data_IF_313194929189
#
_entry.id   IF_313194929189
#
_cell.length_a   1.000
_cell.length_b   1.000
_cell.length_c   1.000
_cell.angle_alpha   90.00
_cell.angle_beta   90.00
_cell.angle_gamma   90.00
#
_symmetry.space_group_name_H-M   'P 1'
#
loop_
_entity.id
_entity.type
_entity.pdbx_description
1 polymer ?
#
# COMPACT_ATOMS: atom_id res chain seq x y z
N UNK A 1 23.94 12.49 8.45
CA UNK A 1 25.13 13.22 7.35
C UNK A 1 24.98 12.92 5.98
N UNK A 2 23.77 11.83 5.81
CA UNK A 2 23.40 12.04 3.97
C UNK A 2 22.19 12.73 4.34
N UNK A 3 21.25 13.00 5.05
CA UNK A 3 20.46 14.41 4.83
C UNK A 3 20.78 15.89 4.64
N UNK A 4 21.91 16.27 4.73
CA UNK A 4 22.48 17.23 4.64
C UNK A 4 23.32 17.54 3.16
N UNK A 5 23.51 16.18 2.12
CA UNK A 5 24.08 15.81 1.27
C UNK A 5 23.09 16.62 0.30
N UNK A 6 21.61 16.56 0.13
CA UNK A 6 21.26 17.58 -1.39
C UNK A 6 21.23 18.64 -1.56
N UNK A 7 21.13 19.61 -0.58
CA UNK A 7 20.99 21.14 -0.55
C UNK A 7 22.82 21.31 -0.69
N UNK A 8 23.27 20.69 -0.04
CA UNK A 8 24.71 20.67 -0.02
C UNK A 8 25.62 20.69 -2.02
N UNK A 9 25.26 19.62 -2.62
CA UNK A 9 25.43 18.93 -3.70
C UNK A 9 25.59 19.71 -4.76
N UNK A 10 24.05 20.91 -5.27
CA UNK A 10 23.52 21.33 -5.77
C UNK A 10 24.37 22.60 -5.72
N UNK A 11 25.08 23.36 -4.48
CA UNK A 11 26.02 24.59 -4.29
C UNK A 11 27.58 23.81 -4.75
N UNK A 12 27.96 22.98 -4.16
CA UNK A 12 29.17 22.32 -4.29
C UNK A 12 29.65 21.84 -5.88
N UNK A 13 28.74 22.27 -6.92
CA UNK A 13 28.59 22.02 -8.01
C UNK A 13 29.00 23.39 -8.66
N UNK A 14 27.95 24.33 -8.44
CA UNK A 14 28.37 25.98 -8.46
C UNK A 14 29.79 25.90 -8.08
N UNK A 15 30.23 25.53 -7.31
CA UNK A 15 31.62 26.09 -7.07
C UNK A 15 32.75 25.10 -6.83
N UNK A 16 32.71 24.11 -7.88
CA UNK A 16 33.68 23.13 -8.44
C UNK A 16 34.35 22.05 -7.47
N UNK A 17 33.49 21.91 -6.32
CA UNK A 17 34.33 21.04 -5.37
C UNK A 17 33.68 19.53 -5.66
N UNK A 18 32.88 19.51 -6.45
CA UNK A 18 32.35 17.73 -7.07
C UNK A 18 32.35 17.52 -8.70
N UNK A 19 32.59 16.48 -8.90
CA UNK A 19 31.91 16.31 -10.24
C UNK A 19 30.86 15.71 -10.98
N UNK A 20 30.59 16.11 -11.45
CA UNK A 20 29.06 16.29 -12.23
C UNK A 20 28.80 14.73 -12.41
N UNK A 21 29.27 13.56 -12.21
CA UNK A 21 29.06 11.94 -12.39
C UNK A 21 29.00 11.74 -11.29
N UNK A 22 29.88 12.06 -9.96
CA UNK A 22 29.29 11.93 -8.93
C UNK A 22 28.16 11.95 -7.99
N UNK A 23 27.57 13.94 -8.47
CA UNK A 23 26.43 14.13 -8.16
C UNK A 23 25.24 13.36 -9.21
N UNK A 24 25.44 12.88 -9.98
CA UNK A 24 24.46 12.51 -10.98
C UNK A 24 23.99 10.89 -10.60
N UNK A 25 24.79 10.13 -10.26
CA UNK A 25 24.86 9.27 -9.59
C UNK A 25 24.41 8.95 -8.58
N UNK A 26 23.71 9.60 -7.34
CA UNK A 26 23.17 9.69 -6.06
C UNK A 26 21.99 9.66 -6.80
N UNK A 27 21.17 10.78 -8.08
CA UNK A 27 20.06 10.92 -7.86
C UNK A 27 19.93 10.31 -9.07
N UNK A 28 20.48 9.35 -10.16
CA UNK A 28 20.26 8.50 -11.04
C UNK A 28 20.26 6.63 -10.20
N UNK A 29 19.94 6.72 -9.29
CA UNK A 29 20.01 5.29 -8.71
C UNK A 29 19.10 4.76 -8.97
N UNK A 30 19.09 3.04 -9.77
CA UNK A 30 18.10 2.10 -10.13
C UNK A 30 17.12 2.35 -9.54
N UNK A 31 17.45 1.98 -7.93
CA UNK A 31 16.01 2.11 -6.73
C UNK A 31 15.04 3.33 -6.61
N UNK A 32 15.78 4.56 -7.10
CA UNK A 32 15.23 6.06 -7.07
C UNK A 32 14.42 5.73 -7.98
N UNK A 33 14.56 5.73 -9.26
CA UNK A 33 13.75 5.01 -10.37
C UNK A 33 12.89 3.84 -10.87
N UNK A 34 13.31 2.99 -10.13
CA UNK A 34 12.31 1.99 -9.50
C UNK A 34 11.38 2.42 -8.67
N UNK A 35 11.47 3.03 -8.12
CA UNK A 35 10.16 4.04 -7.11
C UNK A 35 9.38 5.14 -7.42
N UNK A 36 9.85 5.65 -8.44
CA UNK A 36 9.79 7.16 -9.21
C UNK A 36 8.44 6.16 -10.74
N UNK A 37 9.06 4.82 -10.82
CA UNK A 37 8.11 4.07 -12.15
C UNK A 37 6.72 3.82 -10.91
N UNK A 38 6.88 3.12 -9.53
CA UNK A 38 5.66 2.65 -8.97
C UNK A 38 5.14 4.20 -8.48
N UNK A 39 5.52 4.76 -8.32
CA UNK A 39 4.53 6.48 -8.43
C UNK A 39 3.51 6.44 -9.21
N UNK A 40 4.72 6.58 -10.38
CA UNK A 40 3.43 6.77 -11.91
C UNK A 40 2.60 5.94 -12.25
N UNK A 41 2.62 4.48 -11.68
CA UNK A 41 1.57 3.62 -11.65
C UNK A 41 0.40 4.05 -10.58
N UNK A 42 0.95 4.13 -9.64
CA UNK A 42 0.03 4.69 -8.36
C UNK A 42 -1.06 5.51 -8.58
N UNK A 43 -0.10 6.69 -9.01
CA UNK A 43 -1.22 7.71 -9.38
C UNK A 43 -2.00 7.74 -10.58
N UNK A 44 -1.81 6.99 -11.55
CA UNK A 44 -2.86 6.28 -12.68
C UNK A 44 -3.93 6.07 -12.32
N UNK A 45 -3.14 4.87 -11.07
CA UNK A 45 -4.38 3.85 -10.57
C UNK A 45 -5.60 4.98 -9.55
N UNK A 46 -5.23 5.86 -9.00
CA UNK A 46 -5.26 6.85 -8.48
C UNK A 46 -6.26 7.23 -9.49
N UNK A 47 -5.92 8.13 -10.55
CA UNK A 47 -6.69 9.38 -11.78
C UNK A 47 -7.66 8.94 -12.38
N UNK A 48 -7.55 7.23 -12.34
CA UNK A 48 -8.51 6.65 -12.95
C UNK A 48 -9.77 5.74 -12.05
N UNK A 49 -9.48 6.21 -10.59
CA UNK A 49 -10.72 5.10 -9.99
C UNK A 49 -10.36 3.54 -9.58
N UNK A 50 -9.23 3.22 -10.11
CA UNK A 50 -9.03 1.84 -9.77
C UNK A 50 -9.41 1.24 -8.84
N UNK A 51 -8.70 2.24 -7.85
CA UNK A 51 -8.54 1.71 -6.03
C UNK A 51 -9.85 1.57 -5.65
N UNK A 52 -10.90 2.17 -5.71
CA UNK A 52 -12.38 2.67 -5.40
C UNK A 52 -12.77 1.09 -5.89
N UNK A 53 -12.45 1.02 -7.14
CA UNK A 53 -13.30 -0.23 -7.72
C UNK A 53 -13.07 -1.33 -6.72
N UNK A 54 -11.58 -1.52 -6.84
CA UNK A 54 -10.92 -2.90 -5.96
C UNK A 54 -11.43 -2.94 -4.58
N UNK A 55 -11.41 -1.78 -3.97
CA UNK A 55 -11.88 -1.32 -2.64
C UNK A 55 -13.39 -2.15 -2.56
N UNK A 56 -14.45 -1.44 -2.78
CA UNK A 56 -15.69 -1.70 -2.94
C UNK A 56 -15.80 -3.53 -3.57
N UNK A 57 -15.48 -3.73 -4.21
CA UNK A 57 -15.34 -5.35 -4.51
C UNK A 57 -15.07 -6.20 -3.35
N UNK A 58 -13.49 -5.93 -2.74
CA UNK A 58 -13.36 -6.56 -1.78
C UNK A 58 -13.93 -6.92 -0.27
N UNK A 59 -15.03 -5.14 -0.34
CA UNK A 59 -15.92 -5.04 0.96
C UNK A 59 -17.35 -5.89 -0.04
N UNK A 60 -17.74 -5.93 -0.55
CA UNK A 60 -18.87 -7.04 -1.32
C UNK A 60 -18.71 -8.25 -0.59
N UNK A 61 -17.30 -8.91 -0.86
CA UNK A 61 -17.43 -10.12 -0.19
C UNK A 61 -17.35 -10.11 1.30
N UNK A 62 -16.23 -9.44 2.18
CA UNK A 62 -15.93 -9.11 2.99
C UNK A 62 -17.18 -9.35 4.87
N UNK A 63 -18.51 -9.47 4.28
CA UNK A 63 -19.39 -10.01 4.99
C UNK A 63 -20.27 -8.55 5.66
N UNK A 64 -20.84 -8.70 6.27
CA UNK A 64 -22.26 -7.30 6.81
C UNK A 64 -22.15 -7.39 8.49
N UNK A 65 -20.90 -8.51 8.92
CA UNK A 65 -20.68 -7.82 10.61
C UNK A 65 -19.53 -6.83 10.92
N UNK A 66 -19.68 -6.16 11.93
CA UNK A 66 -18.66 -5.41 11.90
C UNK A 66 -17.57 -5.26 12.00
N UNK A 67 -16.65 -6.95 12.29
CA UNK A 67 -15.71 -7.67 12.33
C UNK A 67 -15.17 -7.85 11.14
N UNK A 68 -16.17 -8.04 10.04
CA UNK A 68 -15.66 -8.91 8.99
C UNK A 68 -15.75 -7.76 8.34
N UNK A 69 -16.19 -6.36 8.41
CA UNK A 69 -16.16 -4.99 7.12
C UNK A 69 -14.62 -4.49 7.83
N UNK A 70 -14.46 -4.41 9.20
CA UNK A 70 -12.91 -4.39 9.19
C UNK A 70 -11.96 -5.11 8.54
N UNK A 71 -11.86 -6.44 8.57
CA UNK A 71 -11.16 -7.08 8.08
C UNK A 71 -10.73 -6.91 6.60
N UNK A 72 -12.12 -6.71 5.46
CA UNK A 72 -12.15 -6.30 4.22
C UNK A 72 -11.67 -4.98 4.38
N UNK A 73 -11.95 -3.81 4.93
CA UNK A 73 -10.98 -2.38 4.88
C UNK A 73 -9.39 -2.95 5.27
N UNK A 74 -9.02 -3.47 5.79
CA UNK A 74 -7.74 -3.43 6.14
C UNK A 74 -6.93 -4.88 4.99
N UNK A 75 -7.69 -5.55 4.79
CA UNK A 75 -7.06 -6.52 3.08
C UNK A 75 -7.11 -5.41 1.93
N UNK A 76 -8.13 -4.72 2.10
CA UNK A 76 -7.96 -3.13 0.95
C UNK A 76 -7.21 -2.56 1.05
N UNK A 77 -7.06 -2.11 2.42
CA UNK A 77 -6.03 -0.97 2.60
C UNK A 77 -4.84 -1.29 2.37
N UNK A 78 -4.23 -2.40 2.51
CA UNK A 78 -3.23 -3.72 2.77
C UNK A 78 -2.75 -3.36 1.56
N UNK A 79 -3.66 -3.89 0.73
CA UNK A 79 -3.63 -4.47 -1.19
C UNK A 79 -3.14 -2.83 -1.48
N UNK A 80 -4.00 -1.85 -1.45
CA UNK A 80 -3.31 -1.16 -2.23
C UNK A 80 -2.05 -0.24 -1.54
N UNK A 81 -2.02 -0.25 -0.03
CA UNK A 81 -0.86 0.03 0.16
C UNK A 81 0.81 -0.74 0.05
N UNK A 82 0.35 -1.51 -0.89
CA UNK A 82 1.81 -2.61 -1.30
C UNK A 82 2.21 -1.68 -2.68
N UNK A 83 1.35 -0.82 -2.82
CA UNK A 83 2.01 -0.58 -4.16
C UNK A 83 1.72 1.09 -4.48
N UNK A 84 0.90 1.88 -3.32
CA UNK A 84 1.08 3.26 -3.54
C UNK A 84 1.25 3.79 -1.98
N UNK A 85 1.62 4.90 -1.98
CA UNK A 85 2.00 5.09 -0.12
C UNK A 85 0.98 4.77 0.98
N UNK A 86 1.70 4.44 2.34
CA UNK A 86 0.59 4.08 3.26
C UNK A 86 -0.70 5.74 3.53
N UNK A 87 0.17 6.62 3.01
CA UNK A 87 -0.53 8.06 3.18
C UNK A 87 -1.56 8.25 2.46
N UNK A 88 -1.35 8.26 1.07
CA UNK A 88 -2.56 7.78 0.30
C UNK A 88 -3.57 6.95 0.01
N UNK A 89 -3.09 5.23 0.61
CA UNK A 89 -4.30 4.68 0.54
C UNK A 89 -4.86 4.72 1.64
N UNK A 90 -4.59 5.69 2.91
CA UNK A 90 -5.33 6.14 4.08
C UNK A 90 -6.48 7.12 3.53
N UNK A 91 -6.00 8.06 3.14
CA UNK A 91 -6.98 8.88 2.43
C UNK A 91 -8.06 8.79 1.97
N UNK A 92 -7.31 7.81 0.80
CA UNK A 92 -8.33 7.22 -0.15
C UNK A 92 -9.42 6.55 0.73
N UNK A 93 -8.95 5.65 1.47
CA UNK A 93 -10.25 4.61 2.30
C UNK A 93 -10.69 5.47 3.20
N UNK A 94 -10.61 6.39 3.18
CA UNK A 94 -11.60 7.95 4.46
C UNK A 94 -13.19 7.75 3.45
N UNK A 95 -13.25 7.84 2.64
CA UNK A 95 -14.86 8.83 2.34
C UNK A 95 -15.49 7.23 2.03
N UNK A 96 -14.81 6.34 2.37
CA UNK A 96 -15.80 4.55 1.71
C UNK A 96 -15.71 4.38 3.71
N UNK A 97 -14.66 4.30 4.22
CA UNK A 97 -15.11 4.54 5.90
C UNK A 97 -16.37 5.65 6.40
N UNK A 98 -16.33 6.78 6.24
CA UNK A 98 -16.99 7.47 7.05
C UNK A 98 -18.46 7.11 6.29
N UNK A 99 -18.78 6.58 4.90
CA UNK A 99 -20.31 6.65 4.72
C UNK A 99 -20.50 5.19 5.11
N UNK A 100 -19.45 4.18 5.48
CA UNK A 100 -19.87 3.22 6.35
C UNK A 100 -20.01 3.43 7.60
N UNK A 101 -19.94 4.46 8.44
CA UNK A 101 -19.77 4.89 9.52
C UNK A 101 -20.88 5.70 9.89
N UNK A 102 -21.00 6.32 8.96
CA UNK A 102 -22.86 7.16 9.16
C UNK A 102 -23.46 6.07 9.54
N UNK A 103 -23.68 4.89 9.14
CA UNK A 103 -24.98 4.12 8.67
C UNK A 103 -24.84 3.79 10.36
N UNK A 104 -23.92 3.39 10.81
CA UNK A 104 -23.79 3.16 12.61
C UNK A 104 -23.86 3.85 13.13
N UNK A 105 -23.83 4.97 12.79
CA UNK A 105 -24.23 6.37 13.80
C UNK A 105 -25.37 6.68 13.74
N UNK A 106 -25.89 6.07 12.64
CA UNK A 106 -27.73 6.69 12.65
C UNK A 106 -28.82 5.80 12.88
N UNK A 107 -27.87 4.57 12.85
CA UNK A 107 -28.99 2.85 13.59
C UNK A 107 -28.53 3.09 15.59
N UNK A 108 -28.98 4.16 16.42
CA UNK A 108 -29.10 4.39 17.89
C UNK A 108 -28.79 2.98 18.55
N UNK A 109 -27.85 2.33 17.87
CA UNK A 109 -27.21 0.99 18.93
C UNK A 109 -26.29 1.71 19.76
N UNK A 110 -26.57 0.94 21.34
CA UNK A 110 -25.39 1.27 22.33
C UNK A 110 -24.33 1.45 21.83
N UNK A 111 -23.05 2.41 22.75
CA UNK A 111 -22.16 2.58 22.75
C UNK A 111 -21.05 1.50 22.23
N UNK A 112 -21.61 0.51 22.61
CA UNK A 112 -20.76 -1.05 22.32
C UNK A 112 -20.56 -1.24 20.88
N UNK A 113 -21.25 -0.37 19.80
CA UNK A 113 -20.98 -0.85 18.76
C UNK A 113 -20.51 0.17 17.93
N UNK A 114 -19.81 1.14 18.13
CA UNK A 114 -19.21 2.52 17.89
C UNK A 114 -17.61 2.25 17.10
N UNK A 115 -18.29 1.40 15.35
CA UNK A 115 -17.71 1.44 14.26
C UNK A 115 -16.17 2.34 14.28
N UNK A 116 -16.31 4.18 14.46
CA UNK A 116 -15.33 5.01 14.30
C UNK A 116 -14.00 4.48 14.53
N UNK A 117 -13.83 4.38 15.99
CA UNK A 117 -12.14 4.38 15.86
C UNK A 117 -11.79 3.01 15.93
N UNK A 118 -12.12 1.84 15.48
CA UNK A 118 -11.41 0.59 15.29
C UNK A 118 -11.04 0.88 13.89
N UNK A 119 -12.37 1.36 13.00
CA UNK A 119 -12.00 1.48 11.60
C UNK A 119 -11.44 2.07 10.88
N UNK A 120 -10.77 3.49 11.71
CA UNK A 120 -9.70 4.00 11.69
C UNK A 120 -8.65 3.82 11.71
N UNK A 121 -8.55 3.13 13.28
CA UNK A 121 -7.35 2.35 13.23
C UNK A 121 -6.65 1.25 12.72
N UNK A 122 -7.81 0.71 12.28
CA UNK A 122 -7.69 -0.67 11.33
C UNK A 122 -7.26 -0.37 9.88
N UNK A 123 -7.94 0.84 9.35
CA UNK A 123 -7.09 1.90 7.78
C UNK A 123 -5.45 1.78 8.11
N UNK A 124 -5.26 2.89 9.37
CA UNK A 124 -3.99 3.02 9.78
C UNK A 124 -3.18 2.07 9.69
N UNK A 125 -2.99 1.25 10.71
CA UNK A 125 -2.29 0.04 10.90
C UNK A 125 -2.57 -0.83 9.23
N UNK A 126 -3.25 -1.42 8.98
CA UNK A 126 -3.37 -2.28 7.86
C UNK A 126 -2.36 -1.15 6.50
N UNK A 127 -2.60 0.07 6.57
CA UNK A 127 -2.06 1.13 5.54
C UNK A 127 -0.30 1.02 5.51
N UNK A 128 -0.06 0.64 6.85
CA UNK A 128 1.42 0.75 7.46
C UNK A 128 2.04 -0.63 7.29
N UNK A 129 1.37 -2.00 7.32
CA UNK A 129 1.67 -3.71 7.30
C UNK A 129 1.66 -3.41 5.84
N UNK A 130 0.61 -3.21 4.59
CA UNK A 130 1.03 -3.08 3.49
C UNK A 130 2.04 -2.82 3.05
N UNK A 131 2.42 -1.61 3.06
CA UNK A 131 4.12 -0.96 2.90
C UNK A 131 4.58 -1.80 3.00
N UNK A 132 4.83 -2.66 4.21
CA UNK A 132 5.81 -3.48 4.19
C UNK A 132 6.09 -5.28 2.88
N UNK A 133 4.96 -5.14 2.46
CA UNK A 133 5.04 -6.40 1.73
C UNK A 133 5.70 -6.43 0.37
N UNK A 134 6.01 -5.13 -0.05
CA UNK A 134 6.61 -4.71 -1.40
C UNK A 134 7.54 -3.98 -1.33
N UNK A 135 8.93 -3.66 -2.32
CA UNK A 135 9.80 -2.76 -1.84
C UNK A 135 9.49 -1.48 -2.23
N UNK A 136 8.53 -1.07 -3.13
CA UNK A 136 8.25 0.39 -2.79
C UNK A 136 6.55 0.62 -2.27
N UNK A 137 6.37 -0.27 -1.43
CA UNK A 137 5.07 0.19 -0.85
C UNK A 137 5.45 1.30 0.21
N UNK A 138 6.67 1.28 0.92
CA UNK A 138 7.10 2.54 1.57
C UNK A 138 9.02 2.72 1.34
N UNK A 139 8.81 4.28 1.42
CA UNK A 139 10.66 5.04 0.92
C UNK A 139 11.47 4.47 2.30
N UNK A 140 10.96 3.74 3.20
CA UNK A 140 11.89 3.11 4.20
C UNK A 140 12.34 1.61 3.79
N UNK A 141 11.77 1.03 2.97
CA UNK A 141 12.10 -0.38 1.96
C UNK A 141 13.12 -0.06 1.18
N UNK A 142 12.93 0.88 0.48
CA UNK A 142 13.96 1.41 -0.63
C UNK A 142 15.34 1.57 0.41
N UNK A 143 15.20 2.74 1.14
CA UNK A 143 15.96 3.30 1.98
C UNK A 143 16.92 1.99 2.43
N UNK A 144 16.05 1.10 3.48
CA UNK A 144 17.00 -0.49 3.42
C UNK A 144 18.00 -0.85 2.68
N UNK A 145 16.92 -1.11 1.56
CA UNK A 145 18.01 -2.07 0.39
C UNK A 145 18.59 -1.10 -0.07
N UNK A 146 18.82 0.67 -0.41
CA UNK A 146 20.10 1.30 -0.11
C UNK A 146 21.18 0.80 0.36
N UNK A 147 21.27 1.11 2.09
CA UNK A 147 21.98 1.07 3.08
C UNK A 147 22.56 -0.47 2.93
N UNK A 148 21.96 -1.25 2.64
CA UNK A 148 22.41 -2.90 2.11
C UNK A 148 22.88 -2.89 1.44
N UNK A 149 22.99 -2.47 0.05
CA UNK A 149 23.75 -2.52 -1.39
C UNK A 149 24.80 -1.85 -0.85
N UNK A 150 24.92 -0.40 -0.31
CA UNK A 150 25.91 0.41 -0.14
C UNK A 150 27.21 0.09 0.65
N UNK A 151 26.80 -0.33 1.74
CA UNK A 151 27.64 -0.48 2.76
C UNK A 151 28.24 -2.04 2.70
N UNK A 152 27.08 -2.88 2.48
CA UNK A 152 27.69 -4.38 2.49
C UNK A 152 27.55 -5.09 1.16
N UNK A 153 27.77 -4.68 -0.16
CA UNK A 153 27.91 -5.10 -1.06
C UNK A 153 26.16 -6.39 -1.61
N UNK A 154 25.45 -6.01 -0.33
CA UNK A 154 23.86 -6.98 -0.67
C UNK A 154 22.73 -6.24 -1.11
N UNK A 155 23.06 -6.96 -2.43
CA UNK A 155 21.89 -6.10 -3.10
C UNK A 155 20.59 -7.22 -2.86
N UNK A 156 19.02 -6.16 -2.71
CA UNK A 156 17.97 -6.93 -2.39
C UNK A 156 17.35 -6.02 -3.55
N UNK A 157 16.70 -7.39 -3.96
CA UNK A 157 15.93 -6.99 -5.30
C UNK A 157 14.13 -7.20 -4.69
N UNK A 158 13.58 -6.65 -5.95
CA UNK A 158 12.42 -6.19 -5.53
C UNK A 158 11.45 -7.96 -5.02
N UNK A 159 11.65 -8.95 -5.74
CA UNK A 159 11.40 -10.56 -5.44
C UNK A 159 11.93 -10.66 -4.01
N UNK A 160 12.92 -10.31 -3.54
CA UNK A 160 13.59 -11.14 -2.74
C UNK A 160 13.20 -10.27 -1.78
N UNK A 161 12.87 -8.77 -0.94
CA UNK A 161 12.08 -8.16 -0.38
C UNK A 161 10.90 -9.08 -0.62
N UNK A 162 9.89 -8.96 -1.43
CA UNK A 162 8.75 -9.73 -1.57
C UNK A 162 8.50 -11.10 -0.75
N UNK A 163 10.01 -11.72 -0.85
CA UNK A 163 9.22 -13.11 -0.10
C UNK A 163 9.39 -12.70 1.33
N UNK A 164 10.15 -11.75 1.80
CA UNK A 164 10.26 -11.48 3.12
C UNK A 164 8.97 -11.03 3.37
N UNK A 165 8.46 -9.84 2.89
CA UNK A 165 7.98 -8.91 3.39
C UNK A 165 5.98 -9.50 3.19
N UNK A 166 6.07 -9.86 2.49
CA UNK A 166 4.44 -10.46 1.79
C UNK A 166 4.27 -11.51 3.41
N UNK A 167 4.98 -12.81 3.36
CA UNK A 167 4.82 -13.38 5.04
C UNK A 167 4.07 -12.64 6.02
N UNK A 168 5.37 -11.43 6.43
CA UNK A 168 5.28 -10.89 7.13
C UNK A 168 3.85 -10.00 7.69
N UNK A 169 3.38 -9.51 6.44
CA UNK A 169 2.19 -8.81 6.37
C UNK A 169 1.07 -9.62 6.47
N UNK A 170 1.19 -11.13 5.54
CA UNK A 170 -0.22 -12.07 5.74
C UNK A 170 -0.42 -12.47 7.04
N UNK A 171 1.08 -12.56 8.47
CA UNK A 171 1.04 -12.62 9.72
C UNK A 171 0.63 -11.87 10.54
N UNK A 172 1.09 -10.72 10.02
CA UNK A 172 0.81 -9.29 11.24
C UNK A 172 -0.50 -8.97 10.92
N UNK A 173 -1.07 -8.63 9.40
CA UNK A 173 -2.64 -8.62 8.88
C UNK A 173 -3.64 -9.04 10.02
N UNK A 174 -3.46 -10.51 10.56
CA UNK A 174 -5.10 -11.25 10.79
C UNK A 174 -4.55 -10.59 12.30
N UNK A 175 -3.48 -11.14 12.88
CA UNK A 175 -3.21 -10.32 14.47
C UNK A 175 -3.35 -9.44 14.47
N UNK A 176 -3.38 -8.22 14.07
CA UNK A 176 -4.10 -7.11 13.92
C UNK A 176 -5.17 -6.73 14.15
N UNK A 177 -5.96 -7.37 13.46
CA UNK A 177 -7.39 -7.62 13.30
C UNK A 177 -8.02 -8.22 14.19
N UNK A 178 -7.20 -9.15 14.65
CA UNK A 178 -8.06 -10.10 15.97
C UNK A 178 -7.62 -9.36 17.13
N UNK A 179 -6.54 -8.89 17.22
CA UNK A 179 -6.43 -7.56 18.78
C UNK A 179 -7.68 -6.30 18.08
N UNK A 180 -7.56 -6.05 17.51
CA UNK A 180 -8.55 -4.72 17.58
C UNK A 180 -9.95 -5.46 17.67
N UNK A 181 -10.56 -6.45 17.16
CA UNK A 181 -11.76 -6.67 16.97
C UNK A 181 -12.44 -7.51 18.38
N UNK A 182 -11.18 -8.57 18.36
CA UNK A 182 -11.54 -9.38 19.75
C UNK A 182 -11.30 -8.89 21.13
N UNK A 183 -10.07 -8.45 21.33
CA UNK A 183 -9.94 -7.95 22.70
C UNK A 183 -9.47 -6.31 22.66
N UNK A 184 -9.79 -5.19 21.75
CA UNK A 184 -9.56 -4.05 22.26
C UNK A 184 -11.24 -3.35 21.99
N UNK A 185 -11.69 -3.64 21.41
CA UNK A 185 -12.84 -3.20 20.59
C UNK A 185 -14.10 -4.08 21.34
N UNK A 186 -14.35 -5.34 21.11
CA UNK A 186 -14.98 -6.25 21.11
C UNK A 186 -16.29 -6.79 20.81
N UNK A 187 -15.93 -5.97 18.95
CA UNK A 187 -16.93 -6.37 18.25
C UNK A 187 -17.61 -6.89 18.20
N UNK A 188 -19.22 -7.15 18.04
CA UNK A 188 -20.39 -7.30 17.37
C UNK A 188 -20.39 -8.28 16.61
N UNK A 189 -20.49 -9.91 16.07
CA UNK A 189 -20.18 -10.56 15.74
C UNK A 189 -21.83 -10.97 14.84
N UNK A 190 -22.72 -9.82 15.06
CA UNK A 190 -24.28 -9.87 14.62
C UNK A 190 -24.04 -9.33 13.01
N UNK A 191 -24.47 -9.93 12.26
CA UNK A 191 -24.76 -9.33 10.95
C UNK A 191 -25.97 -7.82 10.24
N UNK A 192 -25.45 -7.10 10.04
CA UNK A 192 -26.11 -6.03 9.94
C UNK A 192 -27.00 -5.64 8.30
N UNK A 193 -28.25 -5.98 8.25
CA UNK A 193 -28.72 -5.77 6.66
C UNK A 193 -28.42 -3.92 6.36
N UNK A 194 -28.31 -3.44 7.25
CA UNK A 194 -28.08 -1.79 6.88
C UNK A 194 -26.91 -1.78 5.60
N UNK A 195 -25.65 -2.41 6.61
CA UNK A 195 -24.69 -2.59 5.79
C UNK A 195 -24.54 -3.65 4.32
N UNK A 196 -24.92 -4.31 4.43
CA UNK A 196 -24.94 -5.02 3.25
C UNK A 196 -25.93 -4.28 2.40
N UNK A 197 -26.60 -2.97 2.26
CA UNK A 197 -27.61 -2.20 1.45
C UNK A 197 -26.82 -1.27 0.76
N UNK A 198 -26.09 -0.53 1.64
CA UNK A 198 -24.94 0.50 1.31
C UNK A 198 -24.12 0.02 0.63
N UNK A 199 -23.01 -1.21 1.40
CA UNK A 199 -22.32 -1.70 -0.24
C UNK A 199 -22.91 -2.07 -1.43
N UNK A 200 -23.79 -2.70 -1.38
CA UNK A 200 -24.35 -3.07 -2.53
C UNK A 200 -24.65 -1.42 -3.04
N UNK A 201 -24.81 -0.01 -2.53
CA UNK A 201 -25.87 1.48 -3.46
C UNK A 201 -23.98 1.60 -3.63
N UNK A 202 -23.19 1.53 -3.00
CA UNK A 202 -20.95 1.96 -3.45
C UNK A 202 -21.65 1.15 -4.67
N UNK A 203 -21.59 -0.13 -4.71
CA UNK A 203 -21.14 -1.22 -6.04
C UNK A 203 -22.05 -0.47 -7.07
N UNK A 204 -23.25 0.01 -7.58
CA UNK A 204 -24.03 0.41 -8.25
C UNK A 204 -23.17 1.61 -8.13
N UNK A 205 -22.64 2.48 -7.58
CA UNK A 205 -22.38 4.08 -8.10
C UNK A 205 -21.03 3.83 -8.88
N UNK A 206 -20.29 3.14 -8.53
CA UNK A 206 -19.42 2.85 -9.24
C UNK A 206 -19.54 2.13 -10.62
N UNK A 207 -20.70 1.66 -11.39
CA UNK A 207 -21.37 1.16 -12.61
C UNK A 207 -20.53 0.50 -13.00
N UNK A 208 -20.14 0.26 -14.35
CA UNK A 208 -19.09 -0.21 -15.29
C UNK A 208 -17.68 0.02 -15.43
N UNK A 209 -16.75 -1.27 -15.38
CA UNK A 209 -15.39 -0.51 -15.54
C UNK A 209 -14.90 0.23 -16.45
N UNK A 210 -14.39 1.54 -16.76
CA UNK A 210 -14.10 2.33 -17.91
C UNK A 210 -12.73 1.28 -18.46
N UNK A 211 -12.33 2.20 -20.05
CA UNK A 211 -11.76 1.92 -20.56
C UNK A 211 -10.04 1.86 -20.23
N UNK A 212 -9.80 3.12 -19.02
CA UNK A 212 -8.85 3.37 -18.67
C UNK A 212 -8.78 2.99 -17.14
N UNK A 213 -8.80 2.16 -16.40
CA UNK A 213 -9.53 1.37 -16.03
C UNK A 213 -8.70 -0.07 -15.95
N UNK A 214 -9.48 -0.21 -17.15
CA UNK A 214 -8.70 -1.71 -18.01
C UNK A 214 -7.20 -1.55 -18.09
N UNK A 215 -6.86 -0.95 -18.62
CA UNK A 215 -5.90 -0.33 -19.52
C UNK A 215 -4.50 -0.22 -18.17
N UNK A 216 -5.31 0.52 -17.34
CA UNK A 216 -4.51 1.08 -15.71
C UNK A 216 -4.09 -0.15 -15.10
N UNK A 217 -5.32 -1.33 -15.31
CA UNK A 217 -4.76 -2.44 -14.43
C UNK A 217 -3.91 -3.86 -15.37
N UNK A 218 -3.68 -3.40 -16.65
CA UNK A 218 -3.43 -4.06 -17.52
C UNK A 218 -1.59 -4.25 -17.31
N UNK A 219 -1.35 -2.55 -17.75
CA UNK A 219 0.11 -1.89 -17.38
C UNK A 219 0.23 -2.50 -15.90
N UNK A 220 -0.51 -2.53 -14.71
CA UNK A 220 -0.10 -2.60 -13.45
C UNK A 220 0.12 -4.36 -13.44
N UNK A 221 -0.84 -5.14 -14.04
CA UNK A 221 -0.35 -6.58 -14.11
C UNK A 221 1.05 -6.55 -14.61
N UNK A 222 1.55 -6.22 -16.13
CA UNK A 222 2.45 -6.51 -16.51
C UNK A 222 3.88 -6.10 -15.84
N UNK A 223 3.41 -4.59 -15.22
CA UNK A 223 4.76 -4.05 -14.68
C UNK A 223 4.87 -4.60 -13.58
N UNK A 224 4.08 -5.81 -12.62
CA UNK A 224 4.23 -6.44 -11.31
C UNK A 224 4.94 -7.37 -12.20
N UNK A 225 4.24 -8.44 -12.99
CA UNK A 225 4.79 -9.68 -13.35
C UNK A 225 6.21 -9.39 -14.04
N UNK A 226 6.53 -8.23 -14.24
CA UNK A 226 7.92 -8.39 -15.01
C UNK A 226 9.27 -7.58 -14.18
N UNK A 227 8.75 -6.90 -13.08
CA UNK A 227 9.47 -6.62 -11.64
C UNK A 227 9.52 -8.18 -11.20
N UNK A 228 8.52 -9.20 -11.21
CA UNK A 228 8.81 -9.85 -10.70
C UNK A 228 9.70 -11.20 -11.65
N UNK A 229 9.97 -11.36 -13.11
CA UNK A 229 11.05 -11.76 -14.20
C UNK A 229 12.35 -11.40 -13.88
N UNK A 230 12.17 -10.31 -13.73
CA UNK A 230 14.09 -9.45 -14.24
C UNK A 230 14.70 -10.15 -13.04
N UNK A 231 14.21 -10.75 -11.88
CA UNK A 231 15.30 -11.56 -10.95
C UNK A 231 15.74 -12.34 -11.42
N UNK A 232 14.45 -13.90 -12.32
CA UNK A 232 14.92 -14.83 -12.60
C UNK A 232 16.13 -14.71 -13.74
N UNK A 233 16.49 -13.54 -14.32
CA UNK A 233 17.84 -13.70 -15.40
C UNK A 233 18.86 -13.25 -14.82
N UNK A 234 18.69 -12.84 -13.67
CA UNK A 234 20.42 -12.31 -12.99
C UNK A 234 20.91 -13.14 -12.40
N UNK A 235 20.63 -14.73 -11.88
CA UNK A 235 21.23 -15.36 -11.43
C UNK A 235 22.85 -15.92 -11.85
N UNK A 236 23.61 -15.38 -12.90
CA UNK A 236 24.48 -15.75 -13.58
C UNK A 236 25.92 -14.96 -13.70
N UNK A 237 25.69 -13.95 -13.13
CA UNK A 237 26.76 -12.73 -12.85
C UNK A 237 27.43 -12.76 -11.33
N UNK A 238 26.87 -13.27 -10.37
CA UNK A 238 27.90 -13.35 -8.86
C UNK A 238 28.55 -14.62 -9.11
N UNK A 239 28.41 -15.96 -9.93
CA UNK A 239 29.27 -16.65 -10.02
C UNK A 239 30.60 -17.01 -10.64
N UNK A 240 30.83 -15.92 -10.92
CA UNK A 240 32.17 -15.79 -12.26
C UNK A 240 33.18 -14.65 -11.79
N UNK A 241 33.08 -14.42 -10.12
CA UNK A 241 34.34 -13.70 -9.75
C UNK A 241 34.82 -13.86 -8.71
#
# INVERSE_FOLDING_TARGET
QRLSRGLGDVYKRQFNIFDIQDISSSYAHPLVLLFLGGFIIASAMESCGLHKRIAINILSFSGTSPAMIIAGFMITTALISMWVSNTASTIMMLPIATSVIAIFSSQKQSKENDLTIPLLLAIAYSASIGGIATLIGTPTNVMLASILSDNHNYNIGFFDWFKIGLPITLILLPVVWFFLTNIIFKLSRNKSNALQVTINNLKKDIGKSSFAEKIVAIVFLLTASLLSLIHISEPTRQSLI
#
